data_IF_824255618385
#
_entry.id   IF_824255618385
#
_cell.length_a   1.000
_cell.length_b   1.000
_cell.length_c   1.000
_cell.angle_alpha   90.00
_cell.angle_beta   90.00
_cell.angle_gamma   90.00
#
_symmetry.space_group_name_H-M   'P 1'
#
loop_
_entity.id
_entity.type
_entity.pdbx_description
1 polymer ?
#
# COMPACT_ATOMS: atom_id res chain seq x y z
N UNK A 1 -0.70 49.55 -57.48
CA UNK A 1 -0.72 49.12 -56.35
C UNK A 1 -1.52 48.01 -56.30
N UNK A 2 -1.06 46.73 -56.18
CA UNK A 2 -2.06 45.27 -55.63
C UNK A 2 -1.39 44.42 -56.01
N UNK A 3 -0.16 44.41 -55.56
CA UNK A 3 0.54 42.81 -55.42
C UNK A 3 1.50 42.07 -54.27
N UNK A 4 0.69 42.82 -52.87
CA UNK A 4 1.52 42.84 -51.85
C UNK A 4 0.67 42.44 -50.67
N UNK A 5 -0.50 42.28 -50.93
CA UNK A 5 -1.38 41.67 -49.97
C UNK A 5 -1.59 39.89 -49.72
N UNK A 6 -1.15 39.00 -50.79
CA UNK A 6 -1.12 37.43 -50.84
C UNK A 6 -0.46 36.74 -49.90
N UNK A 7 0.65 37.78 -50.00
CA UNK A 7 2.12 36.83 -49.01
C UNK A 7 2.07 36.85 -47.78
N UNK A 8 1.48 38.61 -47.34
CA UNK A 8 1.46 38.32 -45.49
C UNK A 8 0.70 37.44 -45.10
N UNK A 9 -0.44 37.28 -46.14
CA UNK A 9 -1.74 36.39 -45.57
C UNK A 9 -1.04 34.86 -45.19
N UNK A 10 -0.50 34.40 -46.09
CA UNK A 10 0.11 33.13 -46.42
C UNK A 10 1.26 32.74 -45.04
N UNK A 11 2.16 33.85 -44.52
CA UNK A 11 2.95 34.20 -43.78
C UNK A 11 1.97 34.06 -42.15
N UNK A 12 0.85 34.29 -42.22
CA UNK A 12 0.31 34.56 -40.76
C UNK A 12 -0.51 32.87 -40.56
N UNK A 13 -0.60 32.28 -40.97
CA UNK A 13 -1.37 31.02 -41.36
C UNK A 13 -0.78 29.82 -40.49
N UNK A 14 0.89 29.83 -40.59
CA UNK A 14 1.87 28.75 -40.24
C UNK A 14 2.12 29.02 -39.13
N UNK A 15 1.57 30.25 -37.76
CA UNK A 15 1.96 30.38 -36.75
C UNK A 15 0.62 29.74 -35.86
N UNK A 16 -0.40 29.32 -36.34
CA UNK A 16 -1.28 28.30 -35.32
C UNK A 16 -1.57 27.21 -36.08
N UNK A 17 -0.09 26.04 -35.80
CA UNK A 17 -0.52 24.75 -36.01
C UNK A 17 0.36 24.46 -34.39
N UNK A 18 0.77 25.43 -33.80
CA UNK A 18 0.77 24.92 -32.59
C UNK A 18 0.08 24.80 -31.40
N UNK A 19 -1.60 24.47 -31.58
CA UNK A 19 -2.49 23.95 -31.05
C UNK A 19 -2.94 22.53 -31.06
N UNK A 20 -3.17 22.35 -30.02
CA UNK A 20 -3.19 21.05 -29.57
C UNK A 20 -2.61 19.02 -29.39
N UNK A 21 -1.45 19.95 -28.52
CA UNK A 21 -1.07 18.34 -28.32
C UNK A 21 -1.94 17.51 -28.22
N UNK A 22 -2.75 16.74 -28.91
CA UNK A 22 -4.25 15.86 -28.68
C UNK A 22 -3.54 14.95 -27.48
N UNK A 23 -3.09 15.03 -26.97
CA UNK A 23 -2.68 14.22 -25.94
C UNK A 23 -3.54 14.51 -24.36
N UNK A 24 -4.46 13.63 -23.80
CA UNK A 24 -5.23 13.82 -22.84
C UNK A 24 -4.04 13.93 -21.57
N UNK A 25 -4.43 14.54 -20.33
CA UNK A 25 -3.31 14.60 -19.36
C UNK A 25 -2.76 13.64 -19.00
N UNK A 26 -1.61 13.25 -18.40
CA UNK A 26 -1.36 12.37 -18.22
C UNK A 26 -0.84 12.72 -16.56
N UNK A 27 -0.78 12.07 -15.65
CA UNK A 27 -0.15 12.41 -14.44
C UNK A 27 1.73 12.28 -14.65
N UNK A 28 2.08 12.68 -14.23
CA UNK A 28 3.98 12.46 -14.13
C UNK A 28 4.59 11.48 -13.42
N UNK A 29 3.93 10.52 -12.82
CA UNK A 29 4.44 9.51 -12.10
C UNK A 29 3.54 8.30 -13.02
N UNK A 30 2.39 8.20 -14.14
CA UNK A 30 2.27 7.44 -15.19
C UNK A 30 3.08 7.79 -16.03
N UNK A 31 3.51 8.95 -16.38
CA UNK A 31 4.51 9.06 -17.78
C UNK A 31 5.72 8.84 -17.43
N UNK A 32 6.25 8.48 -16.17
CA UNK A 32 8.01 8.02 -15.65
C UNK A 32 7.14 6.52 -16.18
N UNK A 33 6.39 5.45 -15.63
CA UNK A 33 6.09 4.43 -16.06
C UNK A 33 6.14 3.77 -17.46
N UNK A 34 5.84 4.58 -18.43
CA UNK A 34 5.63 4.83 -20.12
C UNK A 34 7.73 5.03 -20.19
N UNK A 35 7.90 6.04 -19.90
CA UNK A 35 9.20 6.03 -20.52
C UNK A 35 10.45 5.23 -20.04
N UNK A 36 10.11 4.41 -18.43
CA UNK A 36 10.72 3.55 -18.06
C UNK A 36 10.39 2.47 -18.54
N UNK A 37 9.43 2.32 -19.52
CA UNK A 37 9.01 1.14 -20.28
C UNK A 37 8.48 -0.17 -19.04
N UNK A 38 8.09 0.30 -18.21
CA UNK A 38 7.60 -0.59 -17.35
C UNK A 38 5.48 -0.96 -17.42
N UNK A 39 5.23 0.32 -18.59
CA UNK A 39 3.85 0.17 -19.23
C UNK A 39 3.89 0.62 -20.38
N UNK A 40 3.20 0.01 -21.51
CA UNK A 40 2.74 -0.12 -22.38
C UNK A 40 1.59 0.71 -22.87
N UNK A 41 1.63 0.72 -24.28
CA UNK A 41 0.48 2.11 -24.40
C UNK A 41 -0.93 1.40 -25.20
N UNK A 42 -0.92 -0.07 -25.26
CA UNK A 42 -2.06 -1.25 -25.67
C UNK A 42 -2.68 -1.77 -24.33
N UNK A 43 -2.18 -1.25 -23.60
CA UNK A 43 -2.39 -1.70 -22.12
C UNK A 43 -1.69 -2.96 -21.68
N UNK A 44 -0.92 -3.67 -22.24
CA UNK A 44 0.10 -4.96 -21.73
C UNK A 44 0.96 -4.43 -20.63
N UNK A 45 1.59 -5.39 -19.98
CA UNK A 45 2.62 -4.84 -19.12
C UNK A 45 4.16 -4.59 -20.30
N UNK A 46 4.40 -3.23 -19.59
CA UNK A 46 5.58 -3.19 -20.89
C UNK A 46 6.78 -4.48 -20.65
N UNK A 47 7.90 -4.23 -21.44
CA UNK A 47 9.01 -5.29 -21.61
C UNK A 47 9.80 -4.99 -20.45
N UNK A 48 9.50 -4.15 -19.33
CA UNK A 48 10.59 -3.96 -18.21
C UNK A 48 9.56 -3.87 -16.80
N UNK A 49 8.23 -4.81 -16.98
CA UNK A 49 7.39 -4.81 -16.00
C UNK A 49 7.84 -5.63 -14.80
N UNK A 50 7.84 -5.32 -13.62
CA UNK A 50 7.91 -6.30 -12.39
C UNK A 50 6.66 -5.93 -11.34
N UNK A 51 6.96 -7.30 -10.57
CA UNK A 51 6.05 -7.09 -9.44
C UNK A 51 6.40 -7.97 -8.15
N UNK A 52 6.42 -7.07 -6.98
CA UNK A 52 7.07 -7.60 -6.04
C UNK A 52 6.50 -8.61 -5.40
N UNK A 53 6.72 -9.65 -4.78
CA UNK A 53 6.10 -10.95 -4.22
C UNK A 53 5.89 -10.92 -2.25
N UNK A 54 4.60 -11.60 -2.14
CA UNK A 54 5.02 -11.93 -0.78
C UNK A 54 4.51 -13.42 -0.24
N UNK A 55 5.41 -13.83 0.61
CA UNK A 55 5.01 -15.47 0.92
C UNK A 55 4.51 -14.92 2.30
N UNK A 56 3.09 -15.41 2.91
CA UNK A 56 2.72 -15.15 4.06
C UNK A 56 2.51 -16.80 4.75
N UNK A 57 3.17 -17.23 5.56
CA UNK A 57 2.47 -18.19 6.95
C UNK A 57 2.22 -17.59 8.07
N UNK A 58 0.73 -18.00 8.32
CA UNK A 58 -0.01 -17.20 9.42
C UNK A 58 -0.82 -18.26 10.17
N UNK A 59 -0.19 -18.05 11.66
CA UNK A 59 -0.84 -18.83 12.64
C UNK A 59 -2.06 -17.84 13.38
N UNK A 60 -3.39 -17.84 13.36
CA UNK A 60 -3.95 -16.96 14.08
C UNK A 60 -4.92 -17.52 14.57
N UNK A 61 -5.55 -16.80 15.55
CA UNK A 61 -6.83 -17.77 16.83
C UNK A 61 -7.57 -16.58 17.49
N UNK A 62 -8.66 -16.79 16.90
CA UNK A 62 -10.05 -15.78 17.35
C UNK A 62 -10.62 -16.16 18.75
N UNK A 63 -10.82 -15.19 19.34
CA UNK A 63 -11.73 -15.72 20.90
C UNK A 63 -13.30 -15.05 20.67
N UNK A 64 -14.05 -15.26 20.49
CA UNK A 64 -15.04 -14.89 20.55
C UNK A 64 -15.75 -14.22 21.73
N UNK A 65 -15.70 -14.36 22.95
CA UNK A 65 -15.42 -14.14 23.92
C UNK A 65 -15.15 -12.36 24.63
N UNK A 66 -14.26 -12.29 24.16
CA UNK A 66 -13.47 -10.92 24.60
C UNK A 66 -13.05 -10.06 23.01
N UNK A 67 -14.15 -10.54 21.70
CA UNK A 67 -13.50 -10.28 20.16
C UNK A 67 -12.25 -10.47 19.68
N UNK A 68 -11.37 -11.10 20.24
CA UNK A 68 -10.01 -10.95 19.73
C UNK A 68 -9.73 -11.69 18.78
N UNK A 69 -8.29 -10.85 18.66
CA UNK A 69 -7.77 -12.04 17.23
C UNK A 69 -6.31 -11.82 17.38
N UNK A 70 -5.16 -13.19 18.28
CA UNK A 70 -4.35 -12.76 18.07
C UNK A 70 -3.67 -13.80 16.96
N UNK A 71 -2.90 -13.11 16.31
CA UNK A 71 -1.66 -14.35 15.26
C UNK A 71 -0.29 -13.77 15.66
N UNK A 72 0.54 -14.67 14.63
CA UNK A 72 2.08 -14.50 14.41
C UNK A 72 2.02 -15.02 12.90
N UNK A 73 3.23 -14.07 12.23
CA UNK A 73 3.20 -13.92 10.97
C UNK A 73 5.22 -14.16 10.53
N UNK A 74 4.96 -15.47 9.62
CA UNK A 74 6.30 -15.15 8.90
C UNK A 74 5.99 -14.53 7.22
N UNK A 75 6.80 -14.00 7.01
CA UNK A 75 6.78 -13.47 6.27
C UNK A 75 8.15 -12.72 5.05
N UNK A 76 7.83 -13.75 3.77
CA UNK A 76 9.02 -13.58 2.92
C UNK A 76 8.78 -12.32 1.91
N UNK A 77 9.37 -11.04 1.97
CA UNK A 77 9.21 -10.06 0.87
C UNK A 77 10.19 -10.11 0.29
N UNK A 78 9.54 -10.21 -1.77
CA UNK A 78 10.70 -10.66 -2.60
C UNK A 78 10.94 -9.19 -3.57
N UNK A 79 11.86 -8.67 -3.40
CA UNK A 79 11.96 -7.45 -4.03
C UNK A 79 12.72 -7.53 -5.03
N UNK A 80 11.75 -7.77 -6.68
CA UNK A 80 11.62 -8.03 -7.66
C UNK A 80 12.15 -6.65 -8.71
N UNK A 81 11.78 -5.48 -7.92
CA UNK A 81 11.71 -4.14 -8.42
C UNK A 81 13.48 -4.12 -8.74
N UNK A 82 13.39 -2.63 -9.69
CA UNK A 82 14.97 -2.63 -9.49
C UNK A 82 15.56 -1.86 -8.91
N UNK A 83 15.11 -1.05 -8.22
CA UNK A 83 15.39 0.08 -7.09
C UNK A 83 15.79 -1.40 -5.31
N UNK A 84 16.76 -0.44 -4.96
CA UNK A 84 16.99 -1.08 -3.89
C UNK A 84 16.07 -0.10 -2.50
N UNK A 85 15.89 -1.38 -1.80
CA UNK A 85 14.46 -0.45 -0.53
C UNK A 85 14.82 -0.95 0.61
N UNK A 86 15.22 0.62 1.00
CA UNK A 86 15.78 0.34 2.84
C UNK A 86 14.49 0.44 4.06
N UNK A 87 12.89 0.58 3.69
CA UNK A 87 11.81 0.89 4.25
C UNK A 87 10.76 -0.18 4.07
N UNK A 88 10.39 -0.88 4.59
CA UNK A 88 9.49 -1.83 4.33
C UNK A 88 8.03 -1.19 4.75
N UNK A 89 6.68 -0.90 4.01
CA UNK A 89 5.55 -0.31 4.62
C UNK A 89 4.42 -1.79 5.25
N UNK A 90 4.12 -1.59 6.22
CA UNK A 90 3.11 -2.67 6.59
C UNK A 90 1.91 -1.76 7.40
N UNK A 91 0.91 -2.54 6.42
CA UNK A 91 -0.73 -2.11 6.80
C UNK A 91 -1.32 -2.80 8.17
N UNK A 92 -1.89 -1.72 9.27
CA UNK A 92 -2.38 -2.00 10.40
C UNK A 92 -3.63 -1.27 10.19
N UNK A 93 -4.64 -2.07 9.69
CA UNK A 93 -5.89 -1.30 9.30
C UNK A 93 -6.71 -1.52 10.12
N UNK A 94 -6.70 -1.92 11.36
CA UNK A 94 -7.33 -2.00 12.34
C UNK A 94 -7.00 -0.66 13.05
N UNK A 95 -5.61 -0.37 13.31
CA UNK A 95 -5.29 1.68 13.46
C UNK A 95 -6.45 2.08 12.78
N UNK A 96 -7.35 2.37 12.19
CA UNK A 96 -8.76 3.00 11.78
C UNK A 96 -9.36 3.07 13.15
N UNK A 97 -9.75 2.22 13.81
CA UNK A 97 -10.24 2.05 15.34
C UNK A 97 -9.63 2.30 16.42
N UNK A 98 -7.86 3.00 16.03
CA UNK A 98 -7.18 3.33 17.49
C UNK A 98 -7.38 4.54 17.91
N UNK A 99 -7.76 4.88 19.15
CA UNK A 99 -7.82 6.35 19.39
C UNK A 99 -7.07 7.21 19.02
N UNK A 100 -8.01 8.41 18.75
CA UNK A 100 -7.04 9.29 17.76
C UNK A 100 -6.69 9.30 16.18
N UNK A 101 -7.11 7.91 15.77
CA UNK A 101 -6.72 7.29 14.48
C UNK A 101 -7.60 8.31 13.55
N UNK A 102 -7.00 8.26 12.13
CA UNK A 102 -7.41 9.21 11.02
C UNK A 102 -8.34 8.76 10.32
N UNK A 103 -9.87 9.26 10.43
CA UNK A 103 -10.88 8.37 9.91
C UNK A 103 -11.68 9.71 8.65
N UNK A 104 -12.62 9.49 7.78
CA UNK A 104 -12.78 10.13 7.10
C UNK A 104 -14.73 9.76 7.19
N UNK A 105 -15.23 9.04 8.68
CA UNK A 105 -16.08 9.39 8.74
C UNK A 105 -16.38 8.87 10.48
N UNK A 106 -17.12 8.99 11.22
CA UNK A 106 -17.61 8.98 12.77
C UNK A 106 -17.35 6.92 12.81
N UNK A 107 -16.83 6.81 14.03
CA UNK A 107 -16.94 5.34 14.26
C UNK A 107 -17.77 5.94 16.00
N UNK A 108 -18.03 4.28 16.11
CA UNK A 108 -18.91 4.30 17.61
C UNK A 108 -18.16 4.40 18.58
N UNK A 109 -18.00 5.02 19.70
CA UNK A 109 -16.87 5.09 20.62
C UNK A 109 -16.64 3.28 21.54
N UNK A 110 -17.23 2.86 21.62
CA UNK A 110 -17.48 1.02 21.72
C UNK A 110 -16.57 -0.02 20.62
N UNK A 111 -16.36 1.22 19.31
CA UNK A 111 -15.61 0.14 18.40
C UNK A 111 -14.40 1.00 18.37
N UNK A 112 -13.84 1.75 19.21
CA UNK A 112 -12.50 3.00 19.81
C UNK A 112 -11.55 1.75 20.43
N UNK A 113 -10.50 1.75 20.24
CA UNK A 113 -9.40 0.33 21.36
C UNK A 113 -8.39 1.77 20.85
N UNK A 114 -7.12 0.36 21.11
CA UNK A 114 -5.68 0.60 20.48
C UNK A 114 -5.21 1.08 19.56
N UNK A 115 -5.74 0.13 18.85
CA UNK A 115 -5.85 -0.56 17.37
C UNK A 115 -5.12 -1.84 17.54
N UNK A 116 -4.13 -2.09 16.24
CA UNK A 116 -3.31 -3.42 16.70
C UNK A 116 -2.17 -3.12 16.50
N UNK A 117 -2.08 -4.27 18.40
CA UNK A 117 -0.70 -4.28 18.73
C UNK A 117 0.38 -5.39 18.35
N UNK A 118 1.59 -5.06 17.95
CA UNK A 118 2.74 -5.48 17.42
C UNK A 118 3.57 -5.43 18.68
N UNK A 119 3.28 -7.33 19.23
CA UNK A 119 4.48 -7.60 20.57
C UNK A 119 5.18 -8.03 20.27
N UNK A 120 6.10 -8.31 19.03
CA UNK A 120 7.54 -8.91 18.46
C UNK A 120 7.40 -8.54 17.07
N UNK A 121 8.47 -7.95 16.34
CA UNK A 121 8.94 -7.35 15.34
C UNK A 121 10.36 -8.31 14.87
N UNK A 122 10.83 -9.58 14.64
CA UNK A 122 12.10 -9.05 13.98
C UNK A 122 12.52 -9.65 12.20
N UNK A 123 13.39 -9.05 11.42
CA UNK A 123 14.21 -8.50 10.06
C UNK A 123 15.41 -9.82 10.14
N UNK A 124 15.34 -10.53 9.45
CA UNK A 124 16.37 -11.41 9.52
C UNK A 124 17.00 -11.95 10.61
N UNK A 125 15.79 -12.52 11.65
CA UNK A 125 15.84 -12.86 12.70
C UNK A 125 16.35 -11.99 13.78
N UNK A 126 17.01 -10.58 13.57
CA UNK A 126 16.98 -9.52 14.66
C UNK A 126 15.89 -8.71 14.90
N UNK A 127 16.11 -9.22 16.10
CA UNK A 127 14.83 -8.26 16.72
C UNK A 127 14.79 -6.35 17.19
N UNK A 128 13.90 -6.26 16.30
CA UNK A 128 13.31 -4.45 16.13
C UNK A 128 13.23 -4.03 17.14
N UNK A 129 13.54 -2.49 17.83
CA UNK A 129 13.13 -1.37 18.68
C UNK A 129 11.48 -1.06 18.29
N UNK A 130 10.36 -1.89 18.49
CA UNK A 130 9.81 -1.05 18.49
C UNK A 130 8.89 0.58 19.13
N UNK A 131 9.86 0.86 20.21
CA UNK A 131 9.79 2.03 20.43
C UNK A 131 10.64 3.46 20.21
N UNK A 132 11.90 2.93 19.25
CA UNK A 132 12.84 3.40 18.50
C UNK A 132 12.91 3.77 17.10
N UNK A 133 13.88 4.26 16.68
CA UNK A 133 13.90 4.89 15.57
C UNK A 133 14.13 3.81 14.27
N UNK A 134 13.65 2.53 14.90
CA UNK A 134 13.49 1.26 13.70
C UNK A 134 12.54 1.05 12.86
N UNK A 135 11.22 1.53 14.22
CA UNK A 135 10.17 1.72 13.51
C UNK A 135 9.24 2.78 13.43
N UNK A 136 8.39 3.02 12.77
CA UNK A 136 7.84 4.36 12.95
C UNK A 136 6.18 4.05 12.57
N UNK A 137 5.13 4.38 13.26
CA UNK A 137 3.77 4.21 12.92
C UNK A 137 3.30 5.74 12.32
N UNK A 138 2.15 5.88 11.28
CA UNK A 138 1.82 7.07 10.71
C UNK A 138 0.41 6.45 10.70
N UNK A 139 -0.96 7.14 10.98
CA UNK A 139 -2.04 6.40 10.14
C UNK A 139 -2.35 4.96 10.58
N UNK A 140 -2.73 4.51 9.40
CA UNK A 140 -2.78 2.69 9.26
C UNK A 140 -1.94 2.21 9.03
N UNK A 141 -0.54 2.58 8.74
CA UNK A 141 0.79 2.52 7.91
C UNK A 141 1.72 1.74 9.61
N UNK A 142 2.72 1.20 9.34
CA UNK A 142 4.13 0.75 10.16
C UNK A 142 5.11 0.98 9.14
N UNK A 143 6.24 1.70 9.22
CA UNK A 143 6.89 1.85 8.74
C UNK A 143 8.29 1.06 9.07
N UNK A 144 9.03 0.18 8.59
CA UNK A 144 10.07 -0.75 9.61
C UNK A 144 11.22 -0.12 8.58
N UNK A 145 11.91 -0.01 9.40
CA UNK A 145 13.71 0.83 8.63
C UNK A 145 14.72 0.11 8.74
N UNK A 146 14.84 -1.05 7.37
CA UNK A 146 15.93 -1.59 7.44
C UNK A 146 17.12 -1.39 7.61
N UNK A 147 18.03 -2.01 8.44
CA UNK A 147 19.72 -1.91 8.69
C UNK A 147 20.52 -1.69 7.26
N UNK A 148 19.99 -2.80 6.66
CA UNK A 148 20.67 -2.84 4.99
C UNK A 148 19.49 -2.77 4.56
N UNK A 149 19.80 -2.20 2.65
CA UNK A 149 18.80 -2.00 2.18
C UNK A 149 18.79 -3.24 1.51
N UNK A 150 17.43 -3.41 0.60
CA UNK A 150 16.94 -4.81 0.23
C UNK A 150 17.37 -4.62 -1.28
N UNK A 151 18.36 -4.94 -1.74
CA UNK A 151 18.50 -4.53 -3.35
C UNK A 151 17.75 -5.68 -4.37
N UNK A 152 17.50 -5.09 -5.49
CA UNK A 152 16.72 -5.77 -6.55
C UNK A 152 16.90 -7.83 -6.27
N UNK A 153 16.06 -8.35 -7.05
CA UNK A 153 16.17 -9.56 -6.81
C UNK A 153 16.66 -10.36 -5.35
N UNK A 154 16.44 -9.68 -4.31
CA UNK A 154 16.70 -10.39 -2.95
C UNK A 154 15.32 -10.48 -1.92
N UNK A 155 15.40 -11.23 -1.24
CA UNK A 155 14.03 -11.25 -0.17
C UNK A 155 14.68 -11.15 1.27
N UNK A 156 13.61 -10.55 1.93
CA UNK A 156 13.90 -10.46 3.33
C UNK A 156 12.71 -10.93 4.18
N UNK A 157 12.84 -11.56 5.35
CA UNK A 157 12.23 -12.68 6.08
C UNK A 157 11.74 -11.66 7.58
N UNK A 158 10.49 -11.44 7.88
CA UNK A 158 9.73 -11.04 8.82
C UNK A 158 9.10 -12.30 9.55
N UNK A 159 9.46 -11.95 11.09
CA UNK A 159 8.93 -12.21 11.80
C UNK A 159 7.78 -11.49 12.47
N UNK A 160 6.16 -11.53 12.58
CA UNK A 160 5.44 -10.38 13.86
C UNK A 160 4.34 -11.49 14.60
N UNK A 161 4.50 -10.50 15.72
CA UNK A 161 3.54 -11.27 16.43
C UNK A 161 2.66 -10.18 17.13
N UNK A 162 1.28 -10.40 16.78
CA UNK A 162 0.15 -9.22 16.48
C UNK A 162 -1.07 -9.56 17.24
N UNK A 163 -1.84 -8.75 17.95
CA UNK A 163 -3.34 -8.91 18.41
C UNK A 163 -4.02 -7.32 18.29
N UNK A 164 -5.37 -7.61 17.90
CA UNK A 164 -6.05 -6.48 18.15
C UNK A 164 -7.71 -6.92 17.96
N UNK A 165 -8.56 -6.24 18.19
CA UNK A 165 -10.21 -6.49 18.68
C UNK A 165 -11.11 -6.56 17.50
N UNK A 166 -11.38 -7.62 16.85
CA UNK A 166 -13.23 -7.67 16.29
C UNK A 166 -14.10 -5.97 16.49
N UNK A 167 -14.15 -5.13 15.70
CA UNK A 167 -15.13 -3.67 16.04
C UNK A 167 -16.89 -4.58 16.07
N UNK A 168 -17.58 -3.89 16.82
CA UNK A 168 -18.93 -4.16 16.73
C UNK A 168 -19.83 -3.71 15.11
N UNK A 169 -19.00 -2.86 14.39
CA UNK A 169 -19.61 -2.00 13.00
C UNK A 169 -19.99 -3.55 12.38
N UNK A 170 -20.63 -2.98 11.18
CA UNK A 170 -20.68 -4.05 9.76
C UNK A 170 -20.16 -3.71 8.73
N UNK A 171 -19.46 -2.84 8.84
CA UNK A 171 -18.70 -2.40 7.89
C UNK A 171 -17.63 -2.97 7.55
N UNK A 172 -17.59 -3.64 6.26
CA UNK A 172 -16.20 -4.37 5.87
C UNK A 172 -15.55 -5.19 7.34
N UNK A 173 -15.70 -5.48 8.27
CA UNK A 173 -15.46 -6.39 9.43
C UNK A 173 -16.38 -5.87 10.16
N UNK A 174 -16.62 -6.54 11.28
CA UNK A 174 -17.11 -6.56 12.78
C UNK A 174 -18.17 -7.75 12.83
N UNK A 175 -19.07 -7.82 14.03
CA UNK A 175 -19.64 -8.71 14.92
C UNK A 175 -21.25 -8.78 14.55
N UNK A 176 -21.81 -10.13 14.00
CA UNK A 176 -23.13 -9.24 13.87
C UNK A 176 -23.76 -10.14 15.03
N UNK A 177 -23.66 -11.01 15.71
CA UNK A 177 -24.02 -11.74 17.11
C UNK A 177 -22.82 -12.42 17.77
N UNK A 178 -23.48 -12.81 18.98
CA UNK A 178 -22.65 -13.76 19.97
C UNK A 178 -22.20 -14.51 19.30
N UNK A 179 -22.23 -15.08 18.12
CA UNK A 179 -21.64 -16.37 17.67
C UNK A 179 -20.67 -15.70 15.82
N UNK A 180 -21.55 -14.83 15.52
CA UNK A 180 -21.30 -14.36 13.93
C UNK A 180 -19.92 -13.36 14.01
N UNK A 181 -19.54 -13.54 13.42
CA UNK A 181 -18.20 -12.82 12.77
C UNK A 181 -17.97 -12.59 11.56
N UNK A 182 -18.30 -11.28 11.09
CA UNK A 182 -17.54 -11.11 9.52
C UNK A 182 -15.69 -10.50 10.09
N UNK A 183 -14.90 -11.10 9.57
CA UNK A 183 -13.00 -10.39 9.83
C UNK A 183 -12.71 -10.23 8.57
N UNK A 184 -12.84 -8.91 8.28
CA UNK A 184 -11.76 -8.15 6.95
C UNK A 184 -10.52 -7.33 7.63
N UNK A 185 -9.56 -7.52 6.17
CA UNK A 185 -8.64 -6.55 6.97
C UNK A 185 -7.81 -7.01 8.21
N UNK A 186 -7.83 -8.75 8.75
CA UNK A 186 -7.25 -9.00 9.84
C UNK A 186 -6.04 -9.28 10.61
N UNK A 187 -5.22 -8.78 9.76
CA UNK A 187 -3.64 -9.29 9.82
C UNK A 187 -3.08 -8.09 9.40
N UNK A 188 -1.50 -7.97 9.50
CA UNK A 188 -0.86 -6.77 9.09
C UNK A 188 -0.14 -7.07 7.87
N UNK A 189 -0.24 -6.15 7.07
CA UNK A 189 -0.11 -6.77 5.58
C UNK A 189 1.27 -5.63 5.12
N UNK A 190 2.17 -6.38 4.42
CA UNK A 190 2.78 -5.65 3.45
C UNK A 190 2.05 -4.76 1.99
N UNK A 191 2.32 -3.26 2.60
CA UNK A 191 1.67 -2.58 1.45
C UNK A 191 2.40 -2.59 -0.43
N UNK A 192 1.76 -2.56 -0.85
CA UNK A 192 2.15 -2.45 -1.93
C UNK A 192 3.49 -1.73 -2.53
N UNK A 193 4.40 -2.54 -3.53
CA UNK A 193 5.56 -1.61 -4.22
C UNK A 193 5.24 -1.78 -5.28
N UNK A 194 4.87 -0.49 -6.45
CA UNK A 194 5.02 -0.49 -7.57
C UNK A 194 5.78 0.67 -8.35
N UNK A 195 5.50 0.51 -9.59
CA UNK A 195 6.68 1.09 -10.84
C UNK A 195 5.34 2.60 -11.05
N UNK A 196 4.23 3.04 -10.31
CA UNK A 196 3.72 4.12 -10.36
C UNK A 196 3.95 4.86 -8.99
N UNK A 197 3.71 4.27 -8.19
CA UNK A 197 3.48 5.28 -6.53
C UNK A 197 4.69 4.51 -5.79
N UNK A 198 5.75 3.86 -6.02
CA UNK A 198 6.89 2.83 -4.84
C UNK A 198 5.83 2.53 -4.29
N UNK A 199 5.78 2.64 -2.74
CA UNK A 199 5.21 2.29 -1.67
C UNK A 199 3.83 2.90 -1.64
N UNK A 200 2.64 2.62 -1.69
CA UNK A 200 1.07 2.81 -1.37
C UNK A 200 1.08 2.90 0.40
N UNK A 201 1.22 4.23 0.55
CA UNK A 201 1.27 4.74 1.88
C UNK A 201 0.49 5.06 2.62
N UNK A 202 -1.22 5.42 1.85
CA UNK A 202 -2.47 5.90 1.95
C UNK A 202 -2.98 4.92 2.74
N UNK A 203 -3.61 5.99 3.86
CA UNK A 203 -3.72 6.13 4.80
C UNK A 203 -5.65 4.86 4.89
N UNK A 204 -5.92 3.87 5.45
CA UNK A 204 -6.99 3.48 5.04
C UNK A 204 -7.87 4.29 6.29
N UNK A 205 -9.28 4.79 5.51
CA UNK A 205 -9.83 6.25 6.21
C UNK A 205 -11.32 5.18 6.42
N UNK A 206 -11.61 4.05 5.44
CA UNK A 206 -12.64 3.63 5.23
C UNK A 206 -13.25 3.90 4.04
N UNK A 207 -12.72 5.34 3.36
CA UNK A 207 -13.29 5.44 2.09
C UNK A 207 -12.59 5.12 0.75
N UNK A 208 -11.37 4.77 0.79
CA UNK A 208 -10.67 4.02 -0.04
C UNK A 208 -10.68 3.11 -0.30
N UNK A 209 -10.37 2.38 -1.39
CA UNK A 209 -10.09 0.73 -1.98
C UNK A 209 -8.36 0.81 -1.74
N UNK A 210 -7.77 -0.43 -1.43
CA UNK A 210 -6.58 -1.16 -0.93
C UNK A 210 -5.93 -2.08 -2.24
N UNK A 211 -4.84 -1.62 -2.87
CA UNK A 211 -4.09 -2.93 -3.88
C UNK A 211 -3.14 -3.23 -3.01
N UNK A 212 -2.66 -4.67 -3.99
CA UNK A 212 -1.84 -5.33 -2.82
C UNK A 212 -0.50 -5.73 -3.79
N UNK A 213 0.43 -6.29 -3.27
CA UNK A 213 1.48 -7.10 -3.99
C UNK A 213 0.66 -8.52 -4.16
N UNK A 214 1.19 -9.59 -4.94
CA UNK A 214 1.00 -10.71 -5.17
C UNK A 214 1.43 -11.66 -4.03
N UNK A 215 0.52 -12.45 -3.77
CA UNK A 215 0.95 -13.28 -2.50
C UNK A 215 0.25 -14.50 -2.21
N UNK A 216 0.90 -15.42 -1.71
CA UNK A 216 0.86 -16.81 -1.30
C UNK A 216 0.82 -17.05 0.15
N UNK A 217 -0.29 -17.87 0.35
CA UNK A 217 -0.92 -17.57 2.03
C UNK A 217 -1.19 -19.25 2.56
N UNK A 218 -0.49 -19.82 3.42
CA UNK A 218 -0.47 -20.62 4.37
C UNK A 218 -0.91 -20.46 5.45
N UNK A 219 -2.29 -20.58 5.76
CA UNK A 219 -2.75 -19.87 7.23
C UNK A 219 -3.62 -20.97 7.48
N UNK A 220 -3.27 -20.90 9.32
CA UNK A 220 -3.52 -22.23 10.72
C UNK A 220 -4.38 -21.25 11.17
#
# INVERSE_FOLDING_TARGET
>A
MKKISLLVLLLGSSLWVYAQKKQLYMPLEIQKAYEKGTRSWDGAPGEKYWQNTVDYTIEVSVDPSDRSIKGSEKITYYNNSPNSISTLVIRLYYDVFKKGGKRAMAVKDQDIGEGVEISALKVNGTEMDLKGQQVSRSGTNMYVFLSEPLTSGTSVNLDIQWSQFVPLTLRRTGVYDSSSYFVGYWYPQIAAYDDIFEWDTFDYTFQTEMYNNLANFDVK
#
